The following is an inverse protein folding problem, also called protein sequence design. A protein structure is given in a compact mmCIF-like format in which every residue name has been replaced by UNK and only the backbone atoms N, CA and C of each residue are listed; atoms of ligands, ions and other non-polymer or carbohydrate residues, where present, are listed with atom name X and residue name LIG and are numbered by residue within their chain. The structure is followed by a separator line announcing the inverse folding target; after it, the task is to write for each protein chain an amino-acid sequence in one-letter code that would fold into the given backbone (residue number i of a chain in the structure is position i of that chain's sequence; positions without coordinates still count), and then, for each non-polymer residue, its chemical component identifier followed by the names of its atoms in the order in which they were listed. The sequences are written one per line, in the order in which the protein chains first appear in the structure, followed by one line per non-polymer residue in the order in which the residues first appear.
data_IF_860058259264
#
_entry.id   IF_860058259264
#
_cell.length_a   1.000
_cell.length_b   1.000
_cell.length_c   1.000
_cell.angle_alpha   90.00
_cell.angle_beta   90.00
_cell.angle_gamma   90.00
#
_symmetry.space_group_name_H-M   'P 1'
#
loop_
_entity.id
_entity.type
_entity.pdbx_description
1 polymer ?
#
# COMPACT_ATOMS: atom_id res chain seq x y z
N UNK A 1 33.51 -38.57 25.74
CA UNK A 1 33.23 -37.40 24.75
C UNK A 1 33.12 -37.09 23.70
N UNK A 2 32.40 -38.44 22.55
CA UNK A 2 31.89 -37.79 21.58
C UNK A 2 30.40 -37.14 22.00
N UNK A 3 30.07 -37.70 23.28
CA UNK A 3 28.16 -37.61 23.56
C UNK A 3 28.34 -35.74 23.97
N UNK A 4 29.11 -35.22 24.25
CA UNK A 4 29.29 -33.75 24.58
C UNK A 4 29.30 -32.65 23.76
N UNK A 5 30.32 -33.37 22.43
CA UNK A 5 30.08 -32.09 21.05
C UNK A 5 28.89 -32.81 20.45
N UNK A 6 28.38 -33.78 20.11
CA UNK A 6 27.37 -34.10 19.67
C UNK A 6 25.43 -33.06 20.31
N UNK A 7 25.77 -33.19 21.61
CA UNK A 7 24.70 -32.04 22.37
C UNK A 7 24.79 -30.81 22.04
N UNK A 8 26.20 -30.35 22.05
CA UNK A 8 26.38 -28.96 21.96
C UNK A 8 26.11 -28.60 20.38
N UNK A 9 26.12 -29.37 19.02
CA UNK A 9 26.07 -29.46 17.69
C UNK A 9 24.69 -28.98 17.80
N UNK A 10 23.47 -29.91 18.42
CA UNK A 10 22.39 -30.21 18.63
C UNK A 10 22.02 -28.66 18.90
N UNK A 11 22.47 -28.36 20.17
CA UNK A 11 22.15 -27.11 20.89
C UNK A 11 22.02 -25.74 20.24
N UNK A 12 23.36 -25.85 19.42
CA UNK A 12 23.52 -24.51 18.24
C UNK A 12 23.05 -24.82 17.06
N UNK A 13 22.22 -25.72 16.61
CA UNK A 13 21.55 -26.19 15.57
C UNK A 13 20.06 -25.71 16.02
N UNK A 14 19.25 -25.95 17.07
CA UNK A 14 18.45 -25.16 17.73
C UNK A 14 18.45 -23.75 17.80
N UNK A 15 19.53 -23.56 18.73
CA UNK A 15 19.59 -21.94 18.96
C UNK A 15 19.37 -21.44 17.39
N UNK A 16 20.08 -21.94 16.41
CA UNK A 16 20.03 -21.00 14.82
C UNK A 16 18.98 -21.10 14.05
N UNK A 17 18.74 -21.75 14.63
CA UNK A 17 16.58 -22.49 14.08
C UNK A 17 15.43 -21.61 14.73
N UNK A 18 15.93 -20.90 16.21
CA UNK A 18 14.75 -20.22 16.89
C UNK A 18 15.31 -18.99 16.25
N UNK A 19 16.66 -18.20 16.27
CA UNK A 19 16.98 -17.40 15.78
C UNK A 19 16.14 -16.88 14.35
N UNK A 20 16.24 -17.82 13.53
CA UNK A 20 15.65 -17.59 11.82
C UNK A 20 14.12 -17.52 11.82
N UNK A 21 13.88 -18.01 12.87
CA UNK A 21 11.85 -18.44 13.14
C UNK A 21 11.97 -17.03 13.62
N UNK A 22 12.48 -16.23 14.79
CA UNK A 22 12.23 -14.96 15.08
C UNK A 22 12.07 -14.34 14.18
N UNK A 23 13.19 -14.10 13.59
CA UNK A 23 14.12 -13.04 12.56
C UNK A 23 12.72 -12.92 11.43
N UNK A 24 12.12 -14.47 10.97
CA UNK A 24 11.16 -14.47 10.32
C UNK A 24 9.87 -14.32 10.63
N UNK A 25 9.27 -14.35 12.08
CA UNK A 25 8.25 -13.71 12.71
C UNK A 25 7.66 -12.44 12.48
N UNK A 26 8.83 -11.83 12.54
CA UNK A 26 8.84 -10.13 13.08
C UNK A 26 9.11 -9.78 11.66
N UNK A 27 9.86 -10.02 10.62
CA UNK A 27 9.66 -9.71 9.20
C UNK A 27 8.50 -9.98 8.58
N UNK A 28 7.82 -11.05 8.49
CA UNK A 28 6.86 -11.20 8.15
C UNK A 28 5.20 -10.43 9.05
N UNK A 29 5.63 -10.54 10.37
CA UNK A 29 4.59 -9.25 10.89
C UNK A 29 4.71 -7.67 10.16
N UNK A 30 5.95 -7.31 10.17
CA UNK A 30 6.07 -5.65 9.57
C UNK A 30 5.80 -5.15 7.95
N UNK A 31 6.27 -7.00 7.29
CA UNK A 31 5.72 -6.98 5.63
C UNK A 31 4.34 -6.94 5.77
N UNK A 32 3.58 -7.42 6.97
CA UNK A 32 1.61 -7.47 7.01
C UNK A 32 1.62 -6.32 7.10
N UNK A 33 1.83 -5.51 8.16
CA UNK A 33 1.29 -4.09 7.88
C UNK A 33 1.76 -3.66 7.15
N UNK A 34 2.67 -3.45 6.39
CA UNK A 34 3.14 -2.63 5.22
C UNK A 34 1.71 -3.20 3.70
N UNK A 35 1.36 -3.93 3.55
CA UNK A 35 0.91 -4.45 2.51
C UNK A 35 -0.85 -4.47 2.76
N UNK A 36 -0.88 -4.09 3.96
CA UNK A 36 -2.47 -3.86 4.57
C UNK A 36 -2.54 -2.04 4.16
N UNK A 37 -1.51 -1.36 5.24
CA UNK A 37 -1.29 -0.10 4.97
C UNK A 37 -1.58 0.24 2.76
N UNK A 38 -0.61 -0.36 2.15
CA UNK A 38 -0.92 -0.35 0.88
C UNK A 38 -1.87 -0.75 -0.31
N UNK A 39 -2.87 -1.45 0.56
CA UNK A 39 -4.42 -2.23 -0.26
C UNK A 39 -5.18 -1.19 0.55
N UNK A 40 -5.55 -0.10 1.65
CA UNK A 40 -6.02 0.90 1.64
C UNK A 40 -5.49 2.11 1.41
N UNK A 41 -4.73 2.85 1.04
CA UNK A 41 -3.88 3.69 0.24
C UNK A 41 -4.83 3.59 -1.50
N UNK A 42 -4.53 2.15 -1.84
CA UNK A 42 -5.18 2.13 -3.44
C UNK A 42 -6.85 1.68 -3.03
N UNK A 43 -7.23 1.40 -2.44
CA UNK A 43 -8.87 1.68 -1.94
C UNK A 43 -9.19 3.12 -1.86
N UNK A 44 -8.15 3.74 -1.05
CA UNK A 44 -8.92 5.57 -1.41
C UNK A 44 -8.83 5.58 -2.47
N UNK A 45 -7.61 6.00 -3.27
CA UNK A 45 -6.71 6.30 -4.62
C UNK A 45 -8.27 5.63 -5.88
N UNK A 46 -9.07 4.25 -5.77
CA UNK A 46 -9.76 3.91 -6.07
C UNK A 46 -11.20 4.65 -5.66
N UNK A 47 -11.68 4.87 -4.95
CA UNK A 47 -13.26 5.49 -4.22
C UNK A 47 -12.74 7.17 -4.98
N UNK A 48 -11.88 7.68 -4.57
CA UNK A 48 -11.85 9.18 -4.75
C UNK A 48 -11.64 9.38 -6.45
N UNK A 49 -11.24 8.48 -7.46
CA UNK A 49 -11.30 8.26 -8.78
C UNK A 49 -12.88 7.82 -8.98
N UNK A 50 -13.90 7.59 -8.52
CA UNK A 50 -15.20 6.94 -8.75
C UNK A 50 -15.85 8.40 -8.28
N UNK A 51 -15.40 9.23 -7.16
CA UNK A 51 -16.19 10.28 -6.51
C UNK A 51 -15.84 11.35 -7.68
N UNK A 52 -14.59 11.55 -7.74
CA UNK A 52 -14.91 12.52 -8.99
C UNK A 52 -15.43 12.53 -10.68
N UNK A 53 -15.42 11.48 -10.81
CA UNK A 53 -17.12 11.10 -11.84
C UNK A 53 -18.01 10.80 -12.09
N UNK A 54 -18.30 11.08 -10.69
CA UNK A 54 -19.61 10.72 -10.17
C UNK A 54 -20.63 12.00 -10.60
N UNK A 55 -21.86 11.53 -11.09
CA UNK A 55 -22.85 13.23 -10.93
C UNK A 55 -23.14 12.87 -9.70
N UNK A 56 -23.62 14.28 -10.17
CA UNK A 56 -23.68 15.32 -8.44
C UNK A 56 -24.77 14.85 -7.62
N UNK A 57 -26.03 14.01 -7.95
CA UNK A 57 -27.19 13.75 -7.51
C UNK A 57 -26.52 12.29 -6.88
N UNK A 58 -25.73 11.57 -7.55
CA UNK A 58 -25.53 9.94 -6.90
C UNK A 58 -24.57 10.39 -6.06
N UNK A 59 -23.70 11.85 -6.16
CA UNK A 59 -22.38 11.92 -4.96
C UNK A 59 -23.57 12.51 -3.97
N UNK A 60 -24.61 13.06 -3.87
CA UNK A 60 -24.97 13.84 -2.62
C UNK A 60 -26.04 12.37 -1.81
N UNK A 61 -26.12 11.70 -2.74
CA UNK A 61 -27.25 10.17 -2.58
C UNK A 61 -26.06 9.67 -1.52
N UNK A 62 -24.61 9.16 -1.82
CA UNK A 62 -23.89 8.70 -1.04
C UNK A 62 -23.60 9.09 0.39
N UNK A 63 -24.01 10.77 0.49
CA UNK A 63 -23.46 11.32 1.37
C UNK A 63 -24.93 11.64 2.38
N UNK A 64 -26.10 11.63 2.26
CA UNK A 64 -26.93 11.79 2.57
C UNK A 64 -27.37 10.97 3.87
N UNK A 65 -26.57 9.72 4.25
CA UNK A 65 -26.29 9.19 5.81
C UNK A 65 -26.18 10.13 6.80
N UNK A 66 -24.91 11.25 6.36
CA UNK A 66 -24.44 12.31 7.24
C UNK A 66 -25.74 13.22 7.69
N UNK A 67 -26.68 12.89 7.02
CA UNK A 67 -27.96 14.06 7.20
C UNK A 67 -28.74 13.70 7.60
N UNK A 68 -29.28 12.22 8.59
CA UNK A 68 -29.70 11.35 8.91
C UNK A 68 -30.63 12.14 9.77
N UNK A 69 -29.92 12.72 11.19
CA UNK A 69 -30.71 13.61 12.19
C UNK A 69 -30.75 15.08 11.98
N UNK A 70 -30.72 15.65 10.94
CA UNK A 70 -30.65 16.91 10.26
C UNK A 70 -31.91 16.77 9.14
N UNK A 71 -32.36 18.19 9.60
CA UNK A 71 -33.39 18.71 9.11
C UNK A 71 -33.21 19.43 7.49
N UNK A 72 -33.21 18.69 6.55
CA UNK A 72 -32.68 19.39 4.99
C UNK A 72 -33.86 20.09 4.84
N UNK A 73 -33.16 21.23 4.06
CA UNK A 73 -33.83 22.52 3.55
C UNK A 73 -34.01 22.45 2.00
N UNK A 74 -32.85 22.55 1.42
CA UNK A 74 -33.07 22.13 0.13
C UNK A 74 -31.65 21.59 -0.67
N UNK A 75 -31.76 21.02 -1.70
CA UNK A 75 -31.16 19.83 -2.36
C UNK A 75 -30.59 20.80 -3.67
N UNK A 76 -29.38 21.19 -4.16
CA UNK A 76 -29.41 21.42 -5.18
C UNK A 76 -28.06 21.13 -5.98
N UNK A 77 -27.79 20.79 -7.07
CA UNK A 77 -26.74 20.47 -7.87
C UNK A 77 -26.37 19.48 -6.90
N UNK A 78 -25.09 20.03 -6.37
CA UNK A 78 -23.71 19.36 -5.53
C UNK A 78 -23.59 20.14 -3.79
N UNK A 79 -24.71 20.75 -3.34
CA UNK A 79 -25.09 21.78 -2.39
C UNK A 79 -26.07 20.70 -1.49
N UNK A 80 -26.12 20.55 -0.19
CA UNK A 80 -27.37 20.31 0.70
C UNK A 80 -26.97 21.91 2.06
N UNK A 81 -28.22 22.23 2.01
CA UNK A 81 -28.85 23.39 2.92
C UNK A 81 -29.22 22.61 3.75
N UNK A 82 -29.40 22.88 5.39
CA UNK A 82 -29.66 22.39 6.56
C UNK A 82 -30.54 23.79 6.92
N UNK A 83 -31.02 24.02 8.47
CA UNK A 83 -30.80 24.93 8.99
C UNK A 83 -30.21 25.91 9.38
N UNK A 84 -28.88 24.83 9.68
CA UNK A 84 -27.61 25.47 10.19
C UNK A 84 -26.51 26.04 9.42
N UNK A 85 -26.38 24.78 8.15
CA UNK A 85 -25.65 25.15 7.66
C UNK A 85 -25.75 24.67 6.11
N UNK A 86 -24.40 25.08 5.47
CA UNK A 86 -24.87 24.78 3.79
C UNK A 86 -23.34 24.02 3.51
N UNK A 87 -23.87 23.18 2.69
CA UNK A 87 -22.66 22.21 2.51
C UNK A 87 -22.77 21.81 0.72
N UNK A 88 -20.90 21.77 0.70
CA UNK A 88 -20.19 21.78 -0.84
C UNK A 88 -19.65 20.37 -0.85
N UNK A 89 -20.24 19.68 -1.71
CA UNK A 89 -19.26 18.51 -2.09
C UNK A 89 -18.97 18.67 -3.58
N UNK A 90 -17.44 18.91 -3.60
CA UNK A 90 -16.52 19.10 -4.70
C UNK A 90 -15.41 18.29 -4.43
N UNK A 91 -15.69 16.96 -5.36
CA UNK A 91 -14.21 15.67 -5.53
C UNK A 91 -13.68 15.99 -6.87
N UNK A 92 -14.20 16.82 -7.00
CA UNK A 92 -13.12 16.95 -8.52
C UNK A 92 -11.27 17.02 -8.03
N UNK A 93 -10.69 16.87 -9.16
CA UNK A 93 -9.21 16.53 -8.68
C UNK A 93 -8.73 17.72 -7.87
N UNK A 94 -9.09 18.67 -8.71
CA UNK A 94 -8.15 19.93 -7.41
C UNK A 94 -9.97 21.09 -7.35
N UNK A 95 -10.13 21.20 -5.88
CA UNK A 95 -10.80 22.50 -5.71
C UNK A 95 -10.13 23.88 -5.55
N UNK A 96 -10.92 24.52 -6.38
CA UNK A 96 -10.24 25.97 -6.44
C UNK A 96 -11.04 26.63 -5.55
N UNK A 97 -10.29 28.11 -5.09
CA UNK A 97 -10.90 28.98 -4.17
C UNK A 97 -12.47 30.02 -5.11
N UNK A 98 -12.68 29.59 -6.28
CA UNK A 98 -14.11 29.92 -6.92
C UNK A 98 -15.07 28.72 -5.98
N UNK A 99 -14.94 27.93 -5.67
CA UNK A 99 -15.94 26.71 -5.15
C UNK A 99 -16.13 27.53 -3.99
N UNK A 100 -15.34 27.52 -2.92
CA UNK A 100 -15.38 28.04 -1.83
C UNK A 100 -16.18 29.44 -1.48
N UNK A 101 -15.43 30.28 -2.59
CA UNK A 101 -16.08 31.55 -2.59
C UNK A 101 -17.69 31.01 -2.85
N UNK A 102 -18.46 30.51 -3.69
CA UNK A 102 -19.87 30.37 -4.43
C UNK A 102 -20.63 29.54 -2.85
N UNK A 103 -19.68 28.69 -1.97
CA UNK A 103 -20.14 28.23 -0.90
C UNK A 103 -20.59 28.96 0.17
N UNK A 104 -19.57 30.16 0.17
CA UNK A 104 -19.84 31.34 1.50
C UNK A 104 -20.83 32.18 0.84
N UNK A 105 -21.34 32.68 -0.40
CA UNK A 105 -22.22 33.34 -0.93
C UNK A 105 -23.65 32.82 -0.50
N UNK A 106 -23.77 31.27 -1.08
CA UNK A 106 -25.09 30.66 -0.27
C UNK A 106 -25.35 30.26 1.42
N UNK A 107 -24.07 30.89 1.78
CA UNK A 107 -24.21 30.61 3.35
C UNK A 107 -24.62 31.78 4.09
N UNK A 108 -25.22 32.36 3.85
CA UNK A 108 -25.65 33.68 4.49
C UNK A 108 -26.52 33.40 5.86
N UNK A 109 -25.18 33.80 7.04
CA UNK A 109 -25.73 33.77 8.45
C UNK A 109 -26.04 31.94 8.89
N UNK A 110 -25.27 31.05 8.04
CA UNK A 110 -25.41 29.70 8.27
C UNK A 110 -24.03 29.49 8.68
N UNK A 111 -23.52 28.46 9.12
CA UNK A 111 -22.08 27.36 8.62
C UNK A 111 -22.10 26.51 7.04
N UNK A 112 -20.60 27.33 6.80
CA UNK A 112 -20.09 26.88 5.57
C UNK A 112 -19.15 25.58 5.77
N UNK A 113 -19.44 24.56 5.42
CA UNK A 113 -18.81 23.62 4.84
C UNK A 113 -18.78 22.78 3.63
N UNK A 114 -17.24 22.64 3.37
CA UNK A 114 -16.85 22.12 2.06
C UNK A 114 -16.06 20.51 2.27
N UNK A 115 -16.69 19.44 1.78
CA UNK A 115 -16.55 18.28 1.45
C UNK A 115 -15.72 18.42 0.11
N UNK A 116 -14.17 17.81 -0.03
CA UNK A 116 -13.31 18.10 -1.26
C UNK A 116 -12.07 16.72 -1.41
N UNK A 117 -11.53 16.56 -2.35
CA UNK A 117 -10.52 15.95 -2.37
C UNK A 117 -9.15 16.57 -2.14
N UNK A 118 -8.44 17.52 -2.93
CA UNK A 118 -7.43 18.17 -2.83
C UNK A 118 -7.88 19.60 -2.77
N UNK A 119 -7.72 20.30 -1.96
CA UNK A 119 -7.99 22.27 -2.05
C UNK A 119 -6.99 22.70 -2.08
N UNK A 120 -6.76 23.41 -3.30
CA UNK A 120 -5.40 24.34 -3.38
C UNK A 120 -5.06 25.43 -2.35
N UNK A 121 -3.90 25.71 -2.22
CA UNK A 121 -3.26 26.45 -0.53
C UNK A 121 -4.37 27.70 -1.40
N UNK A 122 -4.45 28.20 -2.23
CA UNK A 122 -5.36 29.75 -1.80
C UNK A 122 -6.95 29.60 -1.47
N UNK A 123 -7.62 28.46 -1.82
CA UNK A 123 -8.74 28.05 -1.44
C UNK A 123 -8.49 27.74 0.05
N UNK A 124 -7.83 27.53 0.84
CA UNK A 124 -7.06 26.64 1.62
C UNK A 124 -7.30 27.90 2.84
N UNK A 125 -6.23 29.21 2.24
CA UNK A 125 -6.24 30.28 2.91
C UNK A 125 -7.46 30.90 3.13
N UNK A 126 -8.54 30.60 1.86
CA UNK A 126 -9.93 31.99 1.80
C UNK A 126 -10.36 30.96 2.88
N UNK A 127 -10.69 29.76 2.67
CA UNK A 127 -11.56 28.84 4.07
C UNK A 127 -11.07 29.37 5.76
N UNK A 128 -10.19 29.51 5.57
CA UNK A 128 -9.35 29.99 7.06
C UNK A 128 -9.97 31.25 6.90
N UNK A 129 -9.92 32.45 6.32
CA UNK A 129 -10.12 33.48 6.63
C UNK A 129 -11.34 34.00 6.54
N UNK A 130 -12.76 33.16 6.19
CA UNK A 130 -13.80 33.06 5.87
C UNK A 130 -15.04 32.30 7.01
N UNK A 131 -13.68 31.50 7.92
CA UNK A 131 -14.29 30.13 8.83
C UNK A 131 -15.24 28.94 8.17
N UNK A 132 -14.57 28.88 7.06
CA UNK A 132 -15.33 27.33 6.11
C UNK A 132 -14.73 26.56 6.60
N UNK A 133 -15.57 25.58 7.16
CA UNK A 133 -14.97 24.01 8.05
C UNK A 133 -14.49 23.18 6.11
N UNK A 134 -13.42 22.49 6.18
CA UNK A 134 -12.57 21.60 5.14
C UNK A 134 -12.90 20.48 5.29
N UNK A 135 -13.48 19.28 5.20
CA UNK A 135 -13.15 18.16 5.01
C UNK A 135 -12.56 17.44 4.01
N UNK A 136 -11.18 17.34 3.94
CA UNK A 136 -10.31 16.74 2.67
C UNK A 136 -10.62 15.22 2.85
N UNK A 137 -10.28 14.10 1.60
CA UNK A 137 -10.13 13.20 1.56
C UNK A 137 -9.22 12.46 2.74
N UNK A 138 -8.58 13.11 3.38
CA UNK A 138 -8.47 12.55 4.90
C UNK A 138 -9.39 12.11 5.93
N UNK A 139 -10.50 13.23 5.66
CA UNK A 139 -11.66 12.77 6.25
C UNK A 139 -12.63 11.54 6.39
N UNK A 140 -12.66 11.05 4.66
CA UNK A 140 -13.32 10.03 4.41
C UNK A 140 -13.35 8.96 5.13
N UNK A 141 -11.86 8.10 5.55
CA UNK A 141 -12.09 7.18 6.18
C UNK A 141 -12.68 6.96 7.79
N UNK A 142 -12.78 8.46 8.46
CA UNK A 142 -13.37 8.67 9.49
C UNK A 142 -15.01 8.79 9.27
N UNK A 143 -15.49 9.40 8.44
CA UNK A 143 -16.89 9.94 7.51
C UNK A 143 -17.36 8.29 7.46
N UNK A 144 -16.67 7.57 6.50
CA UNK A 144 -17.27 6.00 6.45
C UNK A 144 -17.60 5.23 7.53
N UNK A 145 -16.62 5.25 8.49
CA UNK A 145 -16.38 4.59 9.38
C UNK A 145 -17.94 4.72 10.70
N UNK A 146 -17.86 6.19 10.54
CA UNK A 146 -18.61 6.76 11.36
C UNK A 146 -20.49 7.05 11.14
N UNK A 147 -20.52 7.16 9.93
CA UNK A 147 -21.71 7.03 9.36
C UNK A 147 -21.96 6.24 8.60
N UNK A 148 -21.18 4.91 8.33
CA UNK A 148 -21.61 3.92 7.21
C UNK A 148 -21.45 4.43 5.49
N UNK A 149 -21.15 5.02 5.35
CA UNK A 149 -21.19 5.70 3.56
C UNK A 149 -20.79 4.10 2.99
N UNK A 150 -21.83 4.25 1.72
CA UNK A 150 -21.56 2.62 0.89
C UNK A 150 -20.34 3.53 -0.56
N UNK A 151 -19.78 3.63 0.16
CA UNK A 151 -18.52 3.68 -1.25
C UNK A 151 -18.61 2.91 -1.87
N UNK A 152 -18.37 2.64 -3.27
CA UNK A 152 -17.96 1.81 -4.32
C UNK A 152 -16.77 1.47 -4.18
N UNK A 153 -17.07 -0.33 -3.95
CA UNK A 153 -16.44 -1.50 -3.94
C UNK A 153 -15.52 -1.79 -4.95
N UNK A 154 -14.49 -1.79 -4.98
CA UNK A 154 -13.56 -2.51 -6.22
C UNK A 154 -14.07 -3.87 -6.26
N UNK A 155 -14.68 -4.37 -7.24
CA UNK A 155 -15.28 -6.04 -6.96
C UNK A 155 -14.46 -6.81 -7.91
N UNK A 156 -13.20 -6.37 -7.60
CA UNK A 156 -11.88 -6.87 -8.29
C UNK A 156 -11.91 -8.21 -7.11
N UNK A 157 -12.15 -9.62 -7.16
CA UNK A 157 -11.37 -10.67 -6.97
C UNK A 157 -9.78 -10.05 -7.09
N UNK A 158 -9.29 -9.57 -6.54
CA UNK A 158 -8.48 -9.70 -6.33
C UNK A 158 -7.79 -11.54 -5.35
N UNK A 159 -7.56 -12.27 -6.76
CA UNK A 159 -7.36 -13.15 -6.36
C UNK A 159 -6.34 -13.31 -5.54
N UNK A 160 -5.99 -13.63 -4.30
CA UNK A 160 -4.66 -13.76 -3.30
C UNK A 160 -3.97 -14.50 -4.50
N UNK A 161 -2.66 -13.61 -4.92
CA UNK A 161 -1.74 -14.21 -5.11
C UNK A 161 -1.35 -15.43 -4.75
N UNK A 162 -1.71 -17.08 -5.01
CA UNK A 162 -1.00 -17.98 -4.87
C UNK A 162 0.25 -17.94 -4.05
N UNK A 163 0.20 -18.89 -3.19
CA UNK A 163 2.10 -18.55 -2.35
C UNK A 163 2.97 -18.33 -3.05
N UNK A 164 2.75 -19.69 -3.97
CA UNK A 164 3.59 -19.94 -5.19
C UNK A 164 4.06 -18.74 -5.84
N UNK A 165 3.61 -17.75 -6.07
CA UNK A 165 4.20 -16.28 -7.12
C UNK A 165 4.22 -15.54 -6.15
N UNK A 166 3.69 -15.06 -4.77
CA UNK A 166 4.43 -14.62 -4.33
C UNK A 166 5.59 -14.64 -3.79
N UNK A 167 6.05 -16.03 -3.62
CA UNK A 167 7.68 -16.35 -3.72
C UNK A 167 8.26 -16.55 -4.99
N UNK A 168 7.97 -16.39 -6.04
CA UNK A 168 7.89 -15.97 -7.43
C UNK A 168 8.61 -14.64 -7.39
N UNK A 169 7.81 -13.91 -6.94
CA UNK A 169 7.80 -12.47 -7.42
C UNK A 169 9.09 -11.72 -6.31
N UNK A 170 9.10 -12.32 -4.93
CA UNK A 170 10.23 -12.08 -4.36
C UNK A 170 11.88 -12.72 -4.73
N UNK A 171 11.54 -13.70 -5.16
CA UNK A 171 12.96 -14.45 -5.40
C UNK A 171 13.23 -13.65 -6.89
N UNK A 172 12.27 -12.92 -7.89
CA UNK A 172 11.90 -11.73 -9.53
C UNK A 172 13.14 -10.85 -8.48
N UNK A 173 12.60 -10.24 -7.52
CA UNK A 173 13.23 -9.18 -6.74
C UNK A 173 14.20 -9.26 -6.58
N UNK A 174 14.94 -9.90 -5.54
CA UNK A 174 16.08 -10.69 -5.29
C UNK A 174 16.63 -10.88 -6.09
N UNK A 175 16.77 -11.43 -7.43
CA UNK A 175 17.23 -11.88 -8.15
C UNK A 175 18.20 -11.15 -8.98
N UNK A 176 19.19 -9.96 -8.02
CA UNK A 176 19.82 -9.19 -9.05
C UNK A 176 21.29 -9.95 -9.21
N UNK A 177 21.95 -9.55 -10.69
CA UNK A 177 23.27 -9.86 -10.78
C UNK A 177 24.33 -9.52 -9.53
N UNK A 178 23.83 -8.56 -8.76
CA UNK A 178 24.98 -8.14 -7.71
C UNK A 178 25.04 -9.48 -6.71
N UNK A 179 23.81 -9.85 -6.08
CA UNK A 179 23.15 -10.32 -5.45
C UNK A 179 23.45 -12.29 -5.21
N UNK A 180 23.55 -12.39 -6.88
CA UNK A 180 24.21 -13.75 -7.43
C UNK A 180 25.51 -13.66 -7.20
N UNK A 181 26.23 -12.52 -7.53
CA UNK A 181 27.54 -12.22 -7.66
C UNK A 181 28.39 -12.61 -6.28
N UNK A 182 27.61 -12.00 -5.17
CA UNK A 182 28.06 -11.68 -3.92
C UNK A 182 28.00 -13.00 -3.25
N UNK A 183 27.06 -13.66 -3.44
CA UNK A 183 26.41 -15.13 -2.94
C UNK A 183 27.48 -16.22 -3.38
N UNK A 184 27.74 -16.10 -4.96
CA UNK A 184 28.56 -16.98 -5.52
C UNK A 184 30.12 -16.52 -4.77
N UNK A 185 30.53 -15.68 -4.46
CA UNK A 185 31.96 -15.49 -3.68
C UNK A 185 32.09 -16.07 -2.72
N UNK A 186 30.63 -15.74 -1.97
CA UNK A 186 30.82 -15.62 -0.43
C UNK A 186 30.92 -17.25 -0.17
N UNK A 187 30.07 -18.07 -0.98
CA UNK A 187 30.46 -19.80 -1.04
C UNK A 187 31.77 -20.33 -1.78
N UNK A 188 32.27 -19.82 -2.47
CA UNK A 188 33.71 -19.98 -3.19
C UNK A 188 34.42 -19.66 -1.79
N UNK A 189 34.82 -18.41 -0.87
CA UNK A 189 35.24 -18.59 0.31
C UNK A 189 35.19 -19.86 1.23
N UNK A 190 33.66 -19.76 1.28
CA UNK A 190 33.15 -20.87 2.47
C UNK A 190 34.20 -22.30 2.16
N UNK A 191 33.86 -22.57 0.71
CA UNK A 191 34.63 -23.82 0.53
C UNK A 191 36.05 -24.05 0.62
N UNK A 192 36.65 -22.76 0.26
CA UNK A 192 38.36 -22.53 0.74
C UNK A 192 38.64 -22.60 1.69
N UNK A 193 37.80 -22.09 2.66
CA UNK A 193 37.78 -22.21 4.24
C UNK A 193 37.47 -23.55 4.61
N UNK A 194 37.26 -24.31 3.79
CA UNK A 194 36.62 -25.77 4.46
C UNK A 194 37.99 -26.90 4.71
N UNK A 195 39.34 -26.51 3.90
CA UNK A 195 40.41 -27.20 4.37
C UNK A 195 40.96 -26.57 5.62
N UNK A 196 40.72 -25.63 6.21
CA UNK A 196 41.41 -24.67 7.44
C UNK A 196 40.27 -24.97 8.49
N UNK A 197 38.86 -25.46 8.17
CA UNK A 197 38.17 -26.14 9.54
C UNK A 197 38.16 -27.73 9.83
N UNK A 198 37.74 -27.52 11.11
CA UNK A 198 37.47 -28.97 12.03
C UNK A 198 36.72 -29.43 11.49
N UNK A 199 35.50 -28.81 10.55
CA UNK A 199 34.16 -29.63 10.05
C UNK A 199 34.64 -29.40 8.23
N UNK A 200 35.00 -30.08 7.85
CA UNK A 200 35.31 -29.53 6.19
C UNK A 200 34.14 -30.01 6.13
N UNK A 201 33.21 -31.27 6.08
CA UNK A 201 32.37 -31.19 5.22
C UNK A 201 31.27 -30.48 5.32
N UNK A 202 31.01 -29.85 6.42
CA UNK A 202 29.87 -29.18 6.76
C UNK A 202 30.07 -27.99 6.02
N UNK A 203 31.44 -27.20 5.98
CA UNK A 203 31.20 -26.17 4.89
C UNK A 203 31.51 -26.55 3.53
N UNK A 204 31.79 -27.70 3.18
CA UNK A 204 31.47 -28.01 1.78
C UNK A 204 30.32 -27.70 1.58
N UNK A 205 29.54 -28.79 2.01
CA UNK A 205 27.93 -28.64 2.81
C UNK A 205 27.32 -27.16 1.90
N UNK A 206 27.61 -26.48 2.95
CA UNK A 206 26.98 -25.22 3.18
C UNK A 206 27.37 -24.05 1.73
N UNK A 207 28.65 -24.27 1.74
CA UNK A 207 29.02 -23.90 0.32
C UNK A 207 28.29 -24.02 -0.75
N UNK A 208 28.17 -25.84 -1.20
CA UNK A 208 27.31 -25.99 -2.19
C UNK A 208 26.15 -25.30 -2.58
N UNK A 209 25.19 -24.98 -1.24
CA UNK A 209 24.04 -24.76 -1.01
C UNK A 209 23.55 -23.57 -1.13
N UNK A 210 25.00 -22.51 -0.89
CA UNK A 210 25.15 -21.24 -1.41
C UNK A 210 25.57 -21.13 -2.93
N UNK A 211 26.03 -21.99 -3.74
CA UNK A 211 26.07 -21.89 -5.07
C UNK A 211 25.05 -22.12 -5.61
N UNK A 212 24.28 -23.33 -5.51
CA UNK A 212 22.70 -23.63 -6.14
C UNK A 212 22.04 -22.35 -5.89
N UNK A 213 21.63 -22.05 -4.88
CA UNK A 213 20.82 -21.09 -4.53
C UNK A 213 21.77 -19.38 -5.70
N UNK A 214 22.59 -19.23 -5.51
CA UNK A 214 23.42 -18.44 -6.18
C UNK A 214 23.52 -18.62 -8.21
N UNK A 215 23.09 -19.91 -8.02
CA UNK A 215 22.78 -20.49 -9.95
C UNK A 215 21.57 -19.95 -9.99
N UNK A 216 20.14 -20.69 -9.10
CA UNK A 216 19.08 -20.53 -9.30
C UNK A 216 18.33 -19.01 -9.77
N UNK A 217 19.40 -17.90 -8.50
CA UNK A 217 19.41 -16.25 -8.72
C UNK A 217 19.39 -16.18 -10.46
N UNK A 218 20.58 -16.35 -11.16
CA UNK A 218 21.26 -16.17 -12.36
C UNK A 218 20.17 -16.78 -13.46
N UNK A 219 19.66 -17.92 -13.07
CA UNK A 219 18.91 -18.58 -14.12
C UNK A 219 17.53 -17.72 -13.98
N UNK A 220 16.69 -17.37 -12.84
CA UNK A 220 15.69 -16.52 -12.93
C UNK A 220 15.80 -14.95 -13.68
N UNK A 221 17.34 -14.71 -13.57
CA UNK A 221 17.05 -12.96 -14.05
C UNK A 221 17.91 -13.41 -15.88
N UNK A 222 18.25 -14.58 -16.06
CA UNK A 222 17.88 -14.60 -17.38
C UNK A 222 17.11 -15.07 -18.05
N UNK A 223 15.77 -15.54 -17.49
CA UNK A 223 14.54 -16.25 -17.76
C UNK A 223 14.15 -14.82 -18.15
N UNK A 224 13.75 -13.67 -17.09
CA UNK A 224 13.03 -12.94 -17.22
C UNK A 224 13.73 -11.32 -18.52
N UNK A 225 14.76 -11.93 -18.61
CA UNK A 225 15.82 -10.93 -19.59
C UNK A 225 15.15 -11.37 -21.12
N UNK A 226 14.89 -12.60 -21.17
CA UNK A 226 14.19 -13.53 -22.40
C UNK A 226 12.58 -13.16 -22.62
N UNK A 227 11.90 -12.59 -21.69
CA UNK A 227 10.52 -12.32 -21.83
C UNK A 227 10.41 -11.09 -22.70
N UNK A 228 9.97 -10.97 -23.95
CA UNK A 228 9.96 -9.81 -24.56
C UNK A 228 9.24 -8.67 -23.92
N UNK A 229 9.75 -7.63 -23.94
CA UNK A 229 9.02 -6.31 -23.24
C UNK A 229 7.37 -6.57 -23.56
N UNK A 230 6.63 -5.85 -22.75
CA UNK A 230 5.29 -6.09 -22.14
C UNK A 230 4.95 -5.07 -23.58
N UNK A 231 3.41 -5.39 -24.06
CA UNK A 231 2.74 -4.75 -25.11
C UNK A 231 3.05 -2.88 -24.90
N UNK A 232 3.42 -2.44 -24.03
CA UNK A 232 3.63 -1.17 -24.14
C UNK A 232 4.02 -0.87 -24.86
N UNK A 233 5.27 -1.39 -25.17
CA UNK A 233 6.15 -0.92 -26.35
C UNK A 233 6.15 -0.99 -27.71
N UNK A 234 4.73 -1.90 -28.16
CA UNK A 234 4.24 -2.21 -29.04
C UNK A 234 3.09 -0.85 -29.75
N UNK A 235 2.87 0.04 -28.70
CA UNK A 235 1.69 0.85 -28.34
C UNK A 235 1.73 2.22 -28.69
N UNK A 236 3.58 2.61 -28.36
CA UNK A 236 3.89 4.06 -28.79
C UNK A 236 5.36 4.56 -29.51
N UNK A 237 5.27 3.51 -30.75
CA UNK A 237 6.28 3.39 -31.51
C UNK A 237 5.38 3.85 -32.96
#
# INVERSE_FOLDING_TARGET
MLSKTVAVFILSIVAAVLVCLTVFLTLSRKNKHKILKLNDEKRWDFILSELEIMPDNRLIDLFLPIFKDCKIINIEDNFIETENSVYLFDYSKTTERNRAVNLKKNSVGKNAILFCNMPTDDCLTFCKQRKITVFDKNALPELEKEYNLAFPTQTENIEKPRIFERIKNKLTELATFKRAATSALSAAGIILFSRLSFFPKWYIFCGSLLLAFSAILLVIRIAEKKQPSSIKDTLFN
#
